data_IF_598541103779
#
_entry.id   IF_598541103779
#
_cell.length_a   1.000
_cell.length_b   1.000
_cell.length_c   1.000
_cell.angle_alpha   90.00
_cell.angle_beta   90.00
_cell.angle_gamma   90.00
#
_symmetry.space_group_name_H-M   'P 1'
#
loop_
_entity.id
_entity.type
_entity.pdbx_description
1 polymer ?
#
# COMPACT_ATOMS: atom_id res chain seq x y z
N UNK A 1 17.62 -26.10 22.94
CA UNK A 1 16.98 -25.18 23.56
C UNK A 1 17.14 -24.22 22.29
N UNK A 2 15.23 -23.88 21.92
CA UNK A 2 15.62 -22.58 21.05
C UNK A 2 15.87 -21.03 21.83
N UNK A 3 16.57 -20.42 21.50
CA UNK A 3 16.35 -19.06 21.92
C UNK A 3 15.40 -18.11 21.47
N UNK A 4 14.71 -18.62 22.82
CA UNK A 4 13.78 -16.95 22.73
C UNK A 4 14.27 -15.95 22.00
N UNK A 5 14.06 -16.31 20.42
CA UNK A 5 14.37 -14.65 19.70
C UNK A 5 13.51 -13.52 20.44
N UNK A 6 14.29 -12.40 20.86
CA UNK A 6 13.85 -11.16 22.07
C UNK A 6 12.72 -10.42 20.93
N UNK A 7 11.95 -10.43 20.99
CA UNK A 7 10.87 -9.44 20.77
C UNK A 7 11.99 -8.35 20.01
N UNK A 8 11.59 -7.99 18.56
CA UNK A 8 11.77 -6.59 18.08
C UNK A 8 10.85 -5.62 18.87
N UNK A 9 12.20 -4.25 19.31
CA UNK A 9 11.84 -3.38 19.67
C UNK A 9 11.47 -2.30 18.60
N UNK A 10 10.20 -1.41 19.23
CA UNK A 10 10.14 -0.63 18.17
C UNK A 10 10.91 0.78 18.34
N UNK A 11 11.20 1.44 17.20
CA UNK A 11 11.65 2.62 17.52
C UNK A 11 11.36 3.52 18.33
N UNK A 12 11.82 4.49 19.04
CA UNK A 12 11.07 5.52 20.16
C UNK A 12 9.73 6.10 19.37
N UNK A 13 8.69 5.67 19.62
CA UNK A 13 7.29 6.76 19.83
C UNK A 13 6.27 6.73 20.69
N UNK A 14 5.12 7.13 20.52
CA UNK A 14 4.20 6.88 21.58
C UNK A 14 2.85 6.56 20.69
N UNK A 15 2.82 5.25 19.65
CA UNK A 15 1.96 5.14 18.97
C UNK A 15 1.61 3.72 18.77
N UNK A 16 3.01 2.82 19.14
CA UNK A 16 2.84 1.13 18.50
C UNK A 16 3.96 0.64 19.45
N UNK A 17 3.67 -0.71 19.77
CA UNK A 17 4.73 -1.37 20.25
C UNK A 17 4.43 -3.10 19.28
N UNK A 18 5.24 -3.35 19.19
CA UNK A 18 5.98 -4.69 18.50
C UNK A 18 5.46 -6.15 19.41
N UNK A 19 4.22 -6.35 18.85
CA UNK A 19 3.81 -7.98 20.09
C UNK A 19 4.20 -9.44 19.33
N UNK A 20 4.82 -10.05 20.17
CA UNK A 20 4.59 -11.50 18.92
C UNK A 20 3.49 -11.87 18.95
N UNK A 21 2.65 -12.85 17.75
CA UNK A 21 1.48 -13.57 17.29
C UNK A 21 1.85 -14.62 17.51
N UNK A 22 1.48 -15.69 18.12
CA UNK A 22 1.58 -16.74 17.89
C UNK A 22 0.86 -17.56 16.60
N UNK A 23 1.94 -18.01 15.74
CA UNK A 23 1.73 -18.96 14.57
C UNK A 23 1.94 -17.36 13.28
N UNK A 24 2.07 -16.50 13.50
CA UNK A 24 1.97 -15.56 12.55
C UNK A 24 3.41 -14.52 12.66
N UNK A 25 4.09 -14.64 13.98
CA UNK A 25 5.50 -14.00 13.82
C UNK A 25 5.22 -13.17 15.16
N UNK A 26 5.52 -11.52 14.51
CA UNK A 26 5.45 -10.42 15.28
C UNK A 26 4.37 -9.27 14.35
N UNK A 27 3.51 -8.51 15.31
CA UNK A 27 2.83 -7.59 14.55
C UNK A 27 2.88 -6.22 15.52
N UNK A 28 2.35 -5.59 14.87
CA UNK A 28 2.56 -3.89 15.43
C UNK A 28 1.83 -3.20 15.90
N UNK A 29 0.76 -2.80 17.70
CA UNK A 29 -0.16 -2.90 18.54
C UNK A 29 -0.16 -1.90 18.40
N UNK A 30 -1.28 -0.90 18.87
CA UNK A 30 -1.31 0.28 19.10
C UNK A 30 -1.46 0.46 20.68
N UNK A 31 -0.39 1.35 20.56
CA UNK A 31 -0.24 1.44 22.62
C UNK A 31 -1.57 3.07 23.35
N UNK A 32 -2.07 3.64 22.50
CA UNK A 32 -3.32 4.31 22.57
C UNK A 32 -3.90 4.54 21.55
N UNK A 33 -5.34 5.23 21.36
CA UNK A 33 -6.46 5.31 20.44
C UNK A 33 -5.08 6.33 19.37
N UNK A 34 -5.34 5.94 18.34
CA UNK A 34 -4.50 6.89 17.18
C UNK A 34 -5.61 7.39 15.98
N UNK A 35 -6.00 8.78 15.90
CA UNK A 35 -6.84 9.21 14.92
C UNK A 35 -6.27 9.01 13.63
N UNK A 36 -7.23 8.90 13.34
CA UNK A 36 -7.19 9.02 11.27
C UNK A 36 -6.16 10.52 10.58
N UNK A 37 -5.44 10.13 10.19
CA UNK A 37 -4.59 10.86 9.86
C UNK A 37 -3.14 11.07 10.49
N UNK A 38 -3.12 10.64 11.15
CA UNK A 38 -2.12 10.55 12.10
C UNK A 38 -0.80 9.46 11.36
N UNK A 39 0.32 10.37 11.33
CA UNK A 39 1.81 9.60 11.01
C UNK A 39 2.17 8.73 12.01
N UNK A 40 1.70 7.52 12.02
CA UNK A 40 2.42 6.55 13.29
C UNK A 40 3.97 6.20 12.86
N UNK A 41 5.05 6.19 11.64
CA UNK A 41 6.33 6.43 11.89
C UNK A 41 6.78 7.00 10.39
N UNK A 42 7.92 7.43 10.63
CA UNK A 42 8.62 7.91 9.14
C UNK A 42 10.19 7.24 9.29
N UNK A 43 10.07 6.10 8.38
CA UNK A 43 11.32 4.93 8.55
C UNK A 43 12.48 5.83 7.09
N UNK A 44 13.90 5.32 7.77
CA UNK A 44 15.11 5.69 7.33
C UNK A 44 15.03 3.99 6.08
N UNK A 45 15.76 4.40 5.15
CA UNK A 45 16.02 3.53 4.33
C UNK A 45 17.20 2.21 4.92
N UNK A 46 16.99 1.36 4.96
CA UNK A 46 17.95 0.34 5.86
C UNK A 46 19.12 0.07 4.20
N UNK A 47 18.24 -0.58 3.57
CA UNK A 47 18.87 -0.90 2.08
C UNK A 47 18.44 -0.36 0.81
N UNK A 48 19.07 0.26 0.36
CA UNK A 48 18.91 0.51 -1.23
C UNK A 48 19.15 0.15 -2.20
N UNK A 49 17.85 -0.21 -3.65
CA UNK A 49 18.29 -0.90 -4.84
C UNK A 49 17.79 0.05 -5.61
N UNK A 50 18.61 0.91 -6.32
CA UNK A 50 17.91 2.21 -6.78
C UNK A 50 17.62 1.84 -8.42
N UNK A 51 16.61 0.35 -8.62
CA UNK A 51 16.21 0.19 -9.85
C UNK A 51 15.05 -1.00 -9.33
N UNK A 52 13.93 -0.98 -10.38
CA UNK A 52 12.68 -2.22 -10.07
C UNK A 52 13.35 -3.22 -10.49
N UNK A 53 14.23 -3.70 -11.92
CA UNK A 53 14.90 -4.79 -12.15
C UNK A 53 15.76 -5.07 -11.56
N UNK A 54 16.40 -5.29 -10.52
CA UNK A 54 17.15 -5.95 -9.53
C UNK A 54 17.37 -7.01 -9.55
N UNK A 55 18.52 -7.43 -9.98
CA UNK A 55 19.00 -8.94 -9.49
C UNK A 55 19.81 -9.13 -8.00
N UNK A 56 20.41 -10.27 -7.74
CA UNK A 56 21.08 -10.61 -6.46
C UNK A 56 21.80 -10.23 -6.45
N UNK A 57 23.21 -9.82 -7.14
CA UNK A 57 24.12 -8.83 -7.54
C UNK A 57 23.68 -7.42 -6.84
N UNK A 58 23.25 -7.27 -7.52
CA UNK A 58 22.71 -5.30 -6.59
C UNK A 58 22.01 -5.27 -5.39
N UNK A 59 21.75 -6.29 -4.83
CA UNK A 59 21.23 -6.63 -3.28
C UNK A 59 22.54 -6.99 -2.32
N UNK A 60 22.85 -7.44 -2.83
CA UNK A 60 24.77 -7.92 -2.22
C UNK A 60 25.60 -6.82 -2.14
N UNK A 61 26.04 -6.45 -3.47
CA UNK A 61 26.49 -5.12 -3.36
C UNK A 61 25.76 -3.68 -2.37
N UNK A 62 24.83 -3.84 -1.87
CA UNK A 62 24.20 -2.91 -1.28
C UNK A 62 24.39 -3.12 -0.17
N UNK A 63 24.28 -4.17 0.36
CA UNK A 63 24.16 -4.98 1.70
C UNK A 63 25.97 -4.73 2.17
N UNK A 64 26.82 -5.13 1.67
CA UNK A 64 27.99 -5.58 1.36
C UNK A 64 28.60 -3.83 2.10
N UNK A 65 27.45 -2.43 1.82
CA UNK A 65 28.38 -1.08 2.23
C UNK A 65 27.32 -0.81 3.29
N UNK A 66 26.64 -1.53 4.22
CA UNK A 66 25.77 -1.92 5.21
C UNK A 66 27.14 -1.84 6.59
N UNK A 67 26.88 -1.26 7.79
CA UNK A 67 27.70 -1.78 8.94
C UNK A 67 27.36 -3.00 9.80
N UNK A 68 28.38 -3.05 10.37
CA UNK A 68 27.51 -4.42 11.17
C UNK A 68 26.88 -4.34 12.00
N UNK A 69 26.28 -3.66 12.56
CA UNK A 69 24.55 -3.31 13.22
C UNK A 69 23.73 -3.21 12.33
N UNK A 70 23.91 -2.76 10.91
CA UNK A 70 22.43 -2.18 10.25
C UNK A 70 22.41 -3.95 9.31
N UNK A 71 23.52 -4.63 9.27
CA UNK A 71 23.63 -6.01 8.49
C UNK A 71 22.63 -6.91 9.82
N UNK A 72 22.98 -6.90 10.99
CA UNK A 72 22.50 -7.42 11.96
C UNK A 72 20.94 -6.99 11.89
N UNK A 73 20.74 -5.92 11.86
CA UNK A 73 19.29 -6.01 11.42
C UNK A 73 18.55 -6.24 10.42
N UNK A 74 19.09 -5.97 9.66
CA UNK A 74 18.96 -6.81 7.84
C UNK A 74 18.29 -8.19 8.20
N UNK A 75 18.90 -8.83 9.05
CA UNK A 75 18.91 -10.15 9.31
C UNK A 75 17.44 -10.68 9.97
N UNK A 76 17.33 -9.66 10.96
CA UNK A 76 15.99 -9.57 11.67
C UNK A 76 14.65 -10.14 11.72
N UNK A 77 14.62 -9.23 9.44
CA UNK A 77 13.58 -9.31 8.95
C UNK A 77 13.30 -11.13 8.08
N UNK A 78 13.85 -11.78 8.12
CA UNK A 78 14.09 -13.15 8.07
C UNK A 78 12.33 -13.72 8.04
N UNK A 79 11.90 -14.15 7.52
CA UNK A 79 10.59 -14.71 7.06
C UNK A 79 10.08 -15.36 6.17
N UNK A 80 9.09 -16.53 6.38
CA UNK A 80 8.51 -16.87 5.28
C UNK A 80 9.75 -17.60 4.09
N UNK A 81 10.63 -18.27 4.90
CA UNK A 81 11.98 -19.40 3.79
C UNK A 81 11.33 -20.76 3.93
N UNK A 82 11.70 -21.57 3.68
CA UNK A 82 11.44 -22.63 3.69
C UNK A 82 10.10 -23.12 2.59
N UNK A 83 9.67 -22.16 1.66
CA UNK A 83 8.27 -22.49 1.21
C UNK A 83 8.14 -24.14 0.41
N UNK A 84 7.22 -24.75 0.09
CA UNK A 84 6.98 -25.71 -1.03
C UNK A 84 7.07 -25.54 -2.08
N UNK A 85 7.98 -26.03 -2.63
CA UNK A 85 8.54 -25.97 -3.86
C UNK A 85 7.23 -26.64 -5.18
N UNK A 86 6.74 -27.40 -4.88
CA UNK A 86 5.29 -28.12 -5.75
C UNK A 86 4.33 -26.94 -5.77
N UNK A 87 4.44 -25.93 -4.50
CA UNK A 87 3.28 -24.55 -4.98
C UNK A 87 3.47 -23.71 -6.01
N UNK A 88 5.02 -23.55 -6.47
CA UNK A 88 5.40 -22.46 -7.33
C UNK A 88 5.37 -23.11 -8.96
N UNK A 89 5.57 -22.73 -9.77
CA UNK A 89 5.51 -22.72 -11.67
C UNK A 89 7.39 -23.71 -11.45
N UNK A 90 7.36 -25.16 -12.12
CA UNK A 90 8.40 -25.56 -12.21
C UNK A 90 9.05 -25.43 -13.40
N UNK A 91 8.74 -24.60 -14.26
CA UNK A 91 8.87 -24.57 -16.06
C UNK A 91 9.09 -22.68 -15.95
N UNK A 92 9.95 -22.62 -16.39
CA UNK A 92 9.73 -21.07 -17.25
C UNK A 92 9.90 -21.29 -19.09
N UNK A 93 8.93 -20.18 -19.42
CA UNK A 93 8.74 -20.64 -20.97
C UNK A 93 10.13 -20.26 -21.41
N UNK A 94 10.23 -20.83 -22.45
CA UNK A 94 12.06 -20.97 -23.59
C UNK A 94 12.02 -19.42 -24.27
N UNK A 95 10.65 -18.70 -23.93
CA UNK A 95 11.07 -17.09 -24.60
C UNK A 95 11.32 -16.13 -23.77
N UNK A 96 10.85 -16.59 -22.45
CA UNK A 96 11.63 -15.70 -21.30
C UNK A 96 13.44 -15.80 -22.14
N UNK A 97 13.37 -13.99 -21.74
CA UNK A 97 14.67 -13.78 -21.66
C UNK A 97 15.77 -14.25 -20.85
N UNK A 98 17.35 -14.48 -21.36
CA UNK A 98 18.05 -14.88 -20.30
C UNK A 98 18.48 -14.88 -18.94
N UNK A 99 18.14 -12.76 -19.27
CA UNK A 99 18.84 -12.14 -17.96
C UNK A 99 17.43 -12.17 -16.86
N UNK A 100 16.39 -12.53 -17.57
CA UNK A 100 14.71 -12.66 -16.83
C UNK A 100 14.44 -14.27 -16.06
N UNK A 101 15.03 -14.85 -17.02
CA UNK A 101 15.11 -16.29 -16.51
C UNK A 101 16.01 -16.62 -15.06
N UNK A 102 17.24 -16.08 -15.04
CA UNK A 102 18.19 -16.27 -14.34
C UNK A 102 17.32 -15.51 -12.95
N UNK A 103 17.27 -14.26 -13.18
CA UNK A 103 16.31 -13.71 -12.48
C UNK A 103 14.87 -14.81 -11.18
N UNK A 104 14.37 -15.03 -12.03
CA UNK A 104 13.23 -15.88 -11.81
C UNK A 104 13.40 -17.28 -11.14
N UNK A 105 14.57 -17.73 -11.45
CA UNK A 105 15.80 -18.69 -10.52
C UNK A 105 16.11 -18.23 -9.61
N UNK A 106 17.06 -17.20 -9.26
CA UNK A 106 17.36 -16.76 -7.89
C UNK A 106 15.96 -16.44 -6.98
N UNK A 107 15.00 -16.08 -7.05
CA UNK A 107 13.87 -15.52 -6.38
C UNK A 107 12.80 -16.96 -6.37
N UNK A 108 13.11 -17.96 -7.06
CA UNK A 108 12.68 -19.13 -6.72
C UNK A 108 13.53 -19.91 -5.79
N UNK A 109 15.01 -20.20 -5.67
CA UNK A 109 15.54 -20.44 -4.73
C UNK A 109 15.84 -19.42 -3.74
N UNK A 110 15.75 -18.33 -3.32
CA UNK A 110 15.50 -17.78 -2.27
C UNK A 110 13.97 -17.90 -1.75
N UNK A 111 13.12 -18.59 -1.92
CA UNK A 111 11.92 -19.11 -1.26
C UNK A 111 11.77 -20.42 -0.59
N UNK A 112 12.32 -21.23 -2.05
CA UNK A 112 12.28 -22.54 -0.92
C UNK A 112 13.52 -23.30 -0.25
N UNK A 113 14.62 -22.25 -0.46
CA UNK A 113 15.56 -22.65 0.11
C UNK A 113 14.95 -22.84 2.18
N UNK A 114 16.11 -23.24 2.13
CA UNK A 114 16.00 -23.58 4.21
C UNK A 114 16.23 -22.79 5.09
N UNK A 115 17.39 -22.26 4.43
CA UNK A 115 18.14 -20.81 5.07
C UNK A 115 17.30 -19.21 4.82
N UNK A 116 17.28 -18.37 5.67
CA UNK A 116 17.68 -17.13 4.82
C UNK A 116 18.73 -16.24 4.02
N UNK A 117 18.25 -16.01 2.82
CA UNK A 117 18.91 -15.48 2.29
C UNK A 117 19.05 -13.79 2.42
N UNK A 118 20.33 -13.07 1.06
CA UNK A 118 19.93 -11.64 1.06
C UNK A 118 18.67 -11.38 0.59
N UNK A 119 18.57 -11.88 -0.54
CA UNK A 119 17.95 -12.14 -1.52
C UNK A 119 16.24 -12.29 -0.91
N UNK A 120 16.22 -13.46 -0.56
CA UNK A 120 15.00 -13.58 0.38
C UNK A 120 14.37 -12.83 1.80
N UNK A 121 15.27 -11.98 2.28
CA UNK A 121 14.73 -10.40 2.84
C UNK A 121 14.37 -9.86 1.94
N UNK A 122 14.99 -9.64 1.11
CA UNK A 122 14.87 -8.40 0.35
C UNK A 122 13.70 -8.43 0.03
N UNK A 123 13.31 -9.63 -0.55
CA UNK A 123 11.87 -9.66 -1.66
C UNK A 123 10.43 -9.31 -0.98
N UNK A 124 10.67 -9.82 0.39
CA UNK A 124 9.74 -10.15 1.31
C UNK A 124 9.46 -8.81 2.42
N UNK A 125 10.09 -8.03 2.42
CA UNK A 125 10.32 -6.66 3.10
C UNK A 125 10.84 -5.46 1.74
N UNK A 126 10.79 -5.56 1.00
CA UNK A 126 11.33 -4.22 0.28
C UNK A 126 9.75 -3.67 -0.19
N UNK A 127 10.27 -1.97 -0.19
CA UNK A 127 8.90 -1.24 -0.49
C UNK A 127 9.30 -0.40 -1.53
N UNK A 128 8.60 -0.17 -2.78
CA UNK A 128 8.80 0.74 -3.84
C UNK A 128 9.47 2.00 -3.45
N UNK A 129 10.48 2.47 -3.79
CA UNK A 129 11.52 3.52 -3.98
C UNK A 129 11.80 4.49 -5.14
N UNK A 130 10.95 6.01 -5.21
CA UNK A 130 11.61 5.75 -6.54
C UNK A 130 11.31 5.32 -7.89
N UNK A 131 12.38 5.04 -8.51
CA UNK A 131 12.63 4.08 -9.75
C UNK A 131 13.41 2.65 -9.09
N UNK A 132 13.24 2.68 -7.78
CA UNK A 132 13.58 1.37 -7.17
C UNK A 132 12.92 0.36 -6.20
N UNK A 133 13.53 -0.16 -5.03
CA UNK A 133 13.13 -0.69 -3.61
C UNK A 133 14.13 -0.65 -2.72
N UNK A 134 13.38 -0.22 -1.13
CA UNK A 134 14.37 -0.28 -0.36
C UNK A 134 13.31 -0.87 0.65
N UNK A 135 14.39 -1.41 1.64
CA UNK A 135 14.01 -2.10 3.44
C UNK A 135 14.07 -1.06 4.05
N UNK A 136 12.82 -0.53 4.81
CA UNK A 136 12.69 0.11 5.98
C UNK A 136 12.38 -1.07 7.31
N UNK A 137 13.15 -1.15 7.81
CA UNK A 137 13.08 -1.94 8.92
C UNK A 137 12.26 -1.82 9.94
N UNK A 138 11.71 -0.80 10.04
CA UNK A 138 10.03 -0.48 11.04
C UNK A 138 9.46 -0.77 10.28
N UNK A 139 9.02 -0.26 9.02
CA UNK A 139 7.89 -0.26 8.42
C UNK A 139 7.59 -1.74 7.99
N UNK A 140 8.85 -2.37 7.32
CA UNK A 140 8.30 -3.68 7.16
C UNK A 140 7.71 -4.54 8.58
N UNK A 141 7.78 -4.07 9.58
CA UNK A 141 6.87 -4.95 10.96
C UNK A 141 5.52 -4.74 11.11
N UNK A 142 4.58 -3.99 9.82
CA UNK A 142 3.77 -3.79 10.13
C UNK A 142 2.42 -4.68 9.02
N UNK A 143 1.82 -5.84 9.59
CA UNK A 143 1.61 -6.70 8.84
C UNK A 143 0.51 -6.30 8.43
N UNK A 144 0.20 -7.73 7.26
CA UNK A 144 -0.77 -7.58 6.21
C UNK A 144 -2.21 -7.75 6.29
N UNK A 145 -3.11 -6.48 6.30
CA UNK A 145 -4.61 -6.84 6.19
C UNK A 145 -5.11 -6.42 4.49
N UNK A 146 -6.06 -6.97 4.00
CA UNK A 146 -6.45 -6.83 2.85
C UNK A 146 -7.75 -5.48 2.81
N UNK A 147 -7.86 -5.37 4.33
CA UNK A 147 -8.91 -3.84 3.90
C UNK A 147 -8.16 -3.41 5.57
N UNK A 148 -6.88 -3.02 5.48
CA UNK A 148 -6.25 -2.06 6.48
C UNK A 148 -6.25 -1.44 6.80
N UNK A 149 -6.04 -0.71 8.28
CA UNK A 149 -6.52 0.95 8.76
C UNK A 149 -5.25 1.59 8.60
N UNK A 150 -4.08 1.35 8.19
CA UNK A 150 -3.25 2.29 8.08
C UNK A 150 -2.20 1.96 6.39
N UNK A 151 -1.56 3.41 5.69
CA UNK A 151 -0.64 3.06 4.34
C UNK A 151 0.74 3.11 4.60
N UNK A 152 1.34 3.04 3.52
CA UNK A 152 2.57 3.38 3.83
C UNK A 152 2.65 3.85 1.99
N UNK A 153 3.82 5.10 2.02
CA UNK A 153 3.97 5.59 1.07
C UNK A 153 5.49 6.51 1.48
N UNK A 154 6.10 6.11 -0.05
CA UNK A 154 7.55 6.69 0.28
C UNK A 154 7.30 8.30 0.18
N UNK A 155 7.68 8.94 1.04
CA UNK A 155 7.94 10.34 0.64
C UNK A 155 9.11 10.91 0.72
N UNK A 156 9.80 11.24 -0.67
CA UNK A 156 10.41 11.87 -1.22
C UNK A 156 11.05 13.32 -0.57
N UNK A 157 10.06 13.88 -0.17
CA UNK A 157 10.60 15.24 -0.19
C UNK A 157 11.32 15.53 1.31
N UNK A 158 10.84 13.76 2.03
CA UNK A 158 11.53 14.01 3.18
C UNK A 158 12.82 12.92 3.32
N UNK A 159 12.59 12.30 2.23
CA UNK A 159 13.47 10.75 1.98
C UNK A 159 13.33 9.68 3.09
N UNK A 160 12.01 9.39 3.38
CA UNK A 160 11.41 8.32 4.63
C UNK A 160 10.17 7.47 3.70
N UNK A 161 10.29 6.22 4.14
CA UNK A 161 8.85 5.84 4.15
C UNK A 161 8.08 5.89 5.19
N UNK A 162 6.68 6.48 4.99
CA UNK A 162 5.76 7.14 5.91
C UNK A 162 4.22 6.10 6.20
N UNK A 163 4.55 6.18 7.51
CA UNK A 163 2.74 5.20 7.88
C UNK A 163 2.13 6.17 8.20
N UNK A 164 0.80 6.03 8.01
CA UNK A 164 -0.27 7.44 8.19
C UNK A 164 -1.22 5.96 8.28
N UNK A 165 -2.47 6.48 9.54
CA UNK A 165 -3.60 5.92 9.79
C UNK A 165 -4.83 6.25 8.93
N UNK A 166 -5.59 5.47 7.88
CA UNK A 166 -6.48 5.59 7.73
C UNK A 166 -7.96 5.60 7.98
N UNK A 167 -7.92 5.46 9.15
CA UNK A 167 -9.14 5.06 10.02
C UNK A 167 -8.47 5.63 11.73
N UNK A 168 -9.73 5.50 12.21
CA UNK A 168 -9.19 5.58 13.95
C UNK A 168 -8.69 4.33 14.07
N UNK A 169 -8.10 4.09 15.03
CA UNK A 169 -7.36 2.49 15.61
C UNK A 169 -7.67 2.65 16.77
N UNK A 170 -8.22 1.84 17.63
CA UNK A 170 -8.44 1.22 19.18
C UNK A 170 -7.04 1.18 19.68
N UNK A 171 -7.09 1.67 21.27
CA UNK A 171 -5.70 1.07 21.93
C UNK A 171 -5.78 -0.55 22.17
N UNK A 172 -4.88 -1.14 21.70
CA UNK A 172 -4.41 -2.44 21.73
C UNK A 172 -4.59 -3.07 20.42
N UNK A 173 -5.46 -2.80 19.46
CA UNK A 173 -5.66 -3.00 18.01
C UNK A 173 -4.41 -3.06 17.24
N UNK A 174 -4.47 -4.49 16.37
CA UNK A 174 -3.08 -4.16 15.43
C UNK A 174 -2.98 -3.19 14.44
N UNK A 175 -1.77 -2.74 14.20
CA UNK A 175 -1.94 -1.86 12.89
C UNK A 175 -1.60 -2.42 11.94
N UNK A 176 -2.14 -2.55 10.79
CA UNK A 176 -2.17 -3.30 9.33
C UNK A 176 -1.96 -2.09 8.36
N UNK A 177 -0.92 -2.72 6.86
CA UNK A 177 -1.11 -2.14 5.98
C UNK A 177 -1.28 -3.42 4.85
N UNK A 178 -1.77 -2.91 3.21
CA UNK A 178 -1.71 -4.06 2.53
C UNK A 178 -0.42 -4.16 1.39
N UNK A 179 -0.18 -5.55 1.40
CA UNK A 179 0.98 -5.80 0.35
C UNK A 179 0.70 -6.28 -0.93
N UNK A 180 -0.86 -6.05 -1.34
CA UNK A 180 -1.29 -6.46 -2.23
C UNK A 180 -2.03 -5.12 -2.77
N UNK A 181 -2.83 -5.16 -4.22
CA UNK A 181 -3.95 -4.53 -4.34
C UNK A 181 -4.88 -4.23 -4.41
N UNK A 182 -5.44 -3.48 -3.44
CA UNK A 182 -6.64 -3.73 -2.61
C UNK A 182 -7.46 -3.56 -3.24
N UNK A 183 -7.59 -3.06 -4.80
CA UNK A 183 -8.92 -3.47 -5.39
C UNK A 183 -8.98 -4.65 -6.22
N UNK A 184 -7.74 -5.74 -6.35
CA UNK A 184 -7.83 -7.18 -6.83
C UNK A 184 -8.79 -8.16 -5.89
N UNK A 185 -9.50 -9.05 -6.90
CA UNK A 185 -10.12 -10.24 -6.54
C UNK A 185 -9.35 -10.90 -5.03
N UNK A 186 -10.33 -11.77 -4.69
CA UNK A 186 -9.48 -12.93 -3.74
C UNK A 186 -8.55 -13.41 -3.98
N UNK A 187 -8.89 -14.19 -5.28
CA UNK A 187 -7.39 -15.38 -6.56
C UNK A 187 -6.10 -14.74 -6.45
N UNK A 188 -6.38 -13.18 -7.16
CA UNK A 188 -5.02 -12.13 -7.29
C UNK A 188 -4.46 -12.15 -6.08
N UNK A 189 -5.24 -11.36 -4.52
CA UNK A 189 -4.58 -11.14 -4.07
C UNK A 189 -4.03 -12.67 -3.28
N UNK A 190 -4.57 -13.62 -2.98
CA UNK A 190 -3.95 -14.56 -2.81
C UNK A 190 -2.62 -15.07 -3.34
N UNK A 191 -2.63 -14.72 -4.46
CA UNK A 191 -1.89 -15.40 -5.41
C UNK A 191 -0.34 -14.14 -5.04
N UNK A 192 -0.68 -12.99 -5.55
CA UNK A 192 0.36 -12.00 -4.68
C UNK A 192 0.55 -12.09 -3.50
N UNK A 193 0.12 -12.50 -2.39
CA UNK A 193 0.46 -12.27 -0.64
C UNK A 193 1.19 -14.01 -0.41
N UNK A 194 1.03 -14.67 -1.65
CA UNK A 194 1.51 -16.25 -1.85
C UNK A 194 2.72 -15.90 -1.41
N UNK A 195 3.36 -15.06 -2.09
CA UNK A 195 5.44 -14.73 -2.13
C UNK A 195 5.72 -14.61 -0.24
N UNK A 196 4.92 -14.10 0.39
CA UNK A 196 5.44 -13.63 2.30
C UNK A 196 5.25 -15.03 2.74
N UNK A 197 4.75 -16.27 2.15
CA UNK A 197 4.36 -16.95 2.69
C UNK A 197 3.77 -17.41 3.83
N UNK A 198 2.54 -16.91 3.61
CA UNK A 198 1.12 -17.04 4.46
C UNK A 198 -0.09 -16.71 3.71
N UNK A 199 -1.10 -17.17 4.10
CA UNK A 199 -2.51 -16.84 3.54
C UNK A 199 -3.39 -16.25 4.31
N UNK A 200 -3.43 -15.18 3.89
CA UNK A 200 -4.38 -13.81 4.55
C UNK A 200 -5.54 -14.44 5.24
N UNK A 201 -6.53 -14.27 6.30
CA UNK A 201 -6.99 -14.81 7.25
C UNK A 201 -8.06 -13.20 7.59
N UNK A 202 -8.23 -12.02 6.98
CA UNK A 202 -8.38 -10.79 7.11
C UNK A 202 -10.28 -11.13 7.04
N UNK A 203 -11.09 -10.70 7.47
CA UNK A 203 -12.28 -10.41 6.94
C UNK A 203 -12.99 -10.63 5.90
N UNK A 204 -12.22 -10.05 4.53
CA UNK A 204 -12.16 -10.44 3.15
C UNK A 204 -12.08 -11.94 2.67
N UNK A 205 -10.95 -12.06 4.14
CA UNK A 205 -10.08 -14.03 2.61
C UNK A 205 -10.72 -14.74 3.55
N UNK A 206 -10.88 -14.94 5.06
CA UNK A 206 -11.51 -15.74 6.00
C UNK A 206 -12.75 -16.12 5.68
N UNK A 207 -13.55 -15.13 5.60
CA UNK A 207 -15.26 -15.12 5.61
C UNK A 207 -15.56 -16.21 4.11
N UNK A 208 -16.51 -16.77 4.52
CA UNK A 208 -17.47 -17.41 3.03
C UNK A 208 -17.81 -16.16 2.58
N UNK A 209 -17.27 -16.22 1.14
CA UNK A 209 -17.18 -15.46 -0.05
C UNK A 209 -18.83 -15.71 -0.79
N UNK A 210 -19.76 -16.94 -0.73
CA UNK A 210 -20.68 -17.88 -1.07
C UNK A 210 -22.15 -17.08 -0.25
N UNK A 211 -21.80 -16.06 1.03
CA UNK A 211 -22.84 -15.87 2.02
C UNK A 211 -23.30 -14.42 1.35
N UNK A 212 -24.41 -14.05 1.01
CA UNK A 212 -24.38 -12.51 1.28
C UNK A 212 -24.50 -11.82 2.14
N UNK A 213 -24.88 -12.36 3.43
CA UNK A 213 -24.09 -11.51 4.88
C UNK A 213 -23.15 -11.46 4.98
N UNK A 214 -22.15 -11.98 4.54
CA UNK A 214 -20.42 -11.87 5.08
C UNK A 214 -19.92 -10.61 4.72
N UNK A 215 -19.52 -10.16 5.08
CA UNK A 215 -17.87 -9.23 4.52
C UNK A 215 -17.63 -9.62 3.33
N UNK A 216 -16.93 -10.66 3.38
CA UNK A 216 -16.21 -11.83 2.60
C UNK A 216 -17.68 -10.96 0.80
N UNK A 217 -18.32 -11.69 1.17
CA UNK A 217 -19.09 -11.48 -0.31
C UNK A 217 -19.05 -10.22 -0.80
N UNK A 218 -19.32 -9.25 0.15
CA UNK A 218 -19.97 -7.78 0.00
C UNK A 218 -18.66 -7.41 -0.79
N UNK A 219 -17.67 -7.52 -0.09
CA UNK A 219 -16.00 -6.87 -0.58
C UNK A 219 -16.22 -7.36 -1.90
N UNK A 220 -15.89 -9.18 -2.10
CA UNK A 220 -16.02 -9.28 -3.78
C UNK A 220 -17.11 -8.68 -4.95
N UNK A 221 -18.25 -8.23 -4.33
CA UNK A 221 -18.99 -7.45 -5.29
C UNK A 221 -18.97 -6.36 -5.24
N UNK A 222 -17.76 -5.77 -4.35
CA UNK A 222 -17.33 -4.14 -4.11
C UNK A 222 -16.08 -3.81 -5.01
N UNK A 223 -15.45 -4.99 -5.24
CA UNK A 223 -14.38 -5.06 -5.79
C UNK A 223 -14.21 -5.20 -6.98
N UNK A 224 -14.78 -6.22 -7.54
CA UNK A 224 -15.21 -6.50 -8.96
C UNK A 224 -16.16 -4.81 -9.61
N UNK A 225 -17.20 -4.41 -8.90
CA UNK A 225 -17.53 -3.20 -9.17
C UNK A 225 -16.60 -1.72 -9.48
N UNK A 226 -15.42 -2.18 -8.54
CA UNK A 226 -14.01 -1.09 -8.56
C UNK A 226 -13.85 -1.13 -9.79
N UNK A 227 -13.31 -2.56 -10.42
CA UNK A 227 -12.39 -3.18 -11.46
C UNK A 227 -13.27 -2.81 -12.92
N UNK A 228 -14.53 -3.03 -12.37
CA UNK A 228 -15.36 -2.68 -14.09
C UNK A 228 -15.45 -1.10 -14.02
N UNK A 229 -15.45 -0.31 -13.09
CA UNK A 229 -15.52 2.03 -13.00
C UNK A 229 -14.15 2.36 -13.31
N UNK A 230 -13.17 1.36 -12.76
CA UNK A 230 -11.47 1.36 -13.82
C UNK A 230 -11.24 1.11 -14.86
N UNK A 231 -12.05 -0.38 -15.42
CA UNK A 231 -11.49 -0.50 -16.91
C UNK A 231 -12.76 0.83 -17.84
N UNK A 232 -13.58 1.47 -17.38
CA UNK A 232 -14.49 1.88 -17.86
C UNK A 232 -13.80 3.79 -18.02
N UNK A 233 -13.25 3.67 -16.75
CA UNK A 233 -12.75 4.92 -16.77
C UNK A 233 -11.22 5.79 -16.93
N UNK A 234 -9.78 4.45 -16.64
CA UNK A 234 -8.79 4.74 -16.93
C UNK A 234 -8.15 5.46 -18.04
N UNK A 235 -9.23 5.39 -19.01
CA UNK A 235 -8.48 6.39 -20.39
C UNK A 235 -9.09 7.40 -20.20
N UNK A 236 -10.10 7.99 -19.40
CA UNK A 236 -10.81 8.95 -19.46
C UNK A 236 -10.44 10.02 -18.23
N UNK A 237 -9.35 9.70 -17.17
CA UNK A 237 -8.64 9.98 -16.38
C UNK A 237 -7.43 10.92 -16.35
N UNK A 238 -6.71 11.38 -15.51
CA UNK A 238 -5.72 12.70 -15.23
C UNK A 238 -5.38 13.09 -17.41
N UNK A 239 -4.37 13.02 -17.69
CA UNK A 239 -4.03 13.62 -18.93
C UNK A 239 -5.39 13.76 -19.84
N UNK A 240 -6.50 12.97 -19.76
CA UNK A 240 -7.51 12.45 -20.69
C UNK A 240 -8.71 13.01 -19.89
N UNK A 241 -8.70 13.79 -19.04
CA UNK A 241 -9.90 14.09 -18.07
C UNK A 241 -10.81 14.94 -18.83
N UNK A 242 -10.28 16.01 -19.22
CA UNK A 242 -11.66 16.66 -19.90
C UNK A 242 -12.02 16.01 -21.02
N UNK A 243 -11.70 14.87 -22.02
CA UNK A 243 -12.63 14.19 -22.66
C UNK A 243 -13.72 13.13 -21.91
N UNK A 244 -13.41 12.56 -20.59
CA UNK A 244 -14.30 12.27 -19.36
C UNK A 244 -14.94 13.15 -18.84
N UNK A 245 -14.92 14.79 -18.73
CA UNK A 245 -15.86 15.51 -18.49
C UNK A 245 -16.86 15.84 -19.08
N UNK A 246 -16.64 15.47 -20.33
CA UNK A 246 -17.73 15.21 -22.13
C UNK A 246 -18.52 14.39 -22.11
N UNK A 247 -18.20 13.26 -21.58
CA UNK A 247 -19.13 11.63 -21.18
C UNK A 247 -20.25 12.08 -20.59
N UNK A 248 -20.99 11.56 -20.89
CA UNK A 248 -22.66 10.84 -20.30
C UNK A 248 -21.87 10.39 -18.90
N UNK A 249 -22.47 10.40 -17.41
CA UNK A 249 -22.45 10.08 -16.65
C UNK A 249 -20.73 9.24 -16.12
N UNK A 250 -19.96 10.43 -16.63
CA UNK A 250 -18.78 10.32 -15.94
C UNK A 250 -18.34 10.48 -14.54
N UNK A 251 -18.84 11.53 -14.15
CA UNK A 251 -19.40 11.96 -12.65
C UNK A 251 -19.83 10.85 -11.81
N UNK A 252 -20.96 10.24 -11.93
CA UNK A 252 -21.66 9.45 -11.28
C UNK A 252 -20.73 7.82 -11.35
N UNK A 253 -19.72 8.01 -12.52
CA UNK A 253 -19.09 6.67 -12.29
C UNK A 253 -17.92 6.94 -11.45
N UNK A 254 -16.93 8.09 -10.97
CA UNK A 254 -16.35 8.17 -10.09
C UNK A 254 -16.63 8.86 -8.74
N UNK A 255 -18.26 8.88 -8.62
CA UNK A 255 -19.10 8.95 -6.99
C UNK A 255 -18.97 7.63 -6.55
N UNK A 256 -19.76 7.10 -7.83
CA UNK A 256 -19.65 5.57 -7.28
C UNK A 256 -18.23 4.80 -6.78
N UNK A 257 -17.34 5.38 -7.74
CA UNK A 257 -16.22 4.82 -7.56
C UNK A 257 -15.69 5.33 -5.98
N UNK A 258 -15.53 6.71 -5.56
CA UNK A 258 -15.28 7.09 -4.21
C UNK A 258 -16.44 6.55 -3.41
N UNK A 259 -17.49 6.04 -3.07
CA UNK A 259 -18.37 5.44 -2.35
C UNK A 259 -17.60 3.85 -2.05
N UNK A 260 -17.03 3.21 -2.87
CA UNK A 260 -17.17 1.92 -2.78
C UNK A 260 -15.79 1.46 -2.46
N UNK A 261 -14.48 2.58 -2.54
CA UNK A 261 -13.25 2.90 -1.65
C UNK A 261 -13.34 3.28 -0.66
N UNK A 262 -14.36 4.08 0.18
CA UNK A 262 -14.80 4.78 1.58
C UNK A 262 -15.48 2.79 1.86
N UNK A 263 -16.09 2.36 1.33
CA UNK A 263 -16.67 1.22 2.23
C UNK A 263 -15.79 -0.10 2.05
N UNK A 264 -15.05 -0.12 1.43
CA UNK A 264 -13.36 -1.12 1.43
C UNK A 264 -12.45 -0.57 2.65
N UNK A 265 -12.71 0.89 2.96
CA UNK A 265 -11.61 1.07 3.80
C UNK A 265 -10.66 1.84 3.35
N UNK A 266 -10.18 2.06 1.99
CA UNK A 266 -9.16 2.89 0.84
C UNK A 266 -9.56 4.35 1.04
N UNK A 267 -8.67 4.61 1.94
CA UNK A 267 -8.58 5.95 2.18
C UNK A 267 -6.89 6.61 1.74
N UNK A 268 -6.26 5.22 0.41
CA UNK A 268 -5.41 5.81 -0.01
C UNK A 268 -5.63 7.16 -0.62
N UNK A 269 -4.28 7.41 -1.34
CA UNK A 269 -3.82 8.44 -2.44
C UNK A 269 -4.63 7.99 -3.65
N UNK A 270 -5.51 6.78 -3.82
CA UNK A 270 -6.24 6.58 -5.05
C UNK A 270 -7.44 7.37 -5.38
N UNK A 271 -8.16 7.31 -4.01
CA UNK A 271 -9.39 8.22 -3.48
C UNK A 271 -9.28 9.34 -3.56
N UNK A 272 -7.86 10.03 -2.99
CA UNK A 272 -7.75 11.21 -3.07
C UNK A 272 -7.47 12.15 -4.45
N UNK A 273 -7.27 10.99 -5.40
CA UNK A 273 -7.17 11.61 -6.94
C UNK A 273 -8.53 11.21 -7.58
N UNK A 274 -9.06 10.22 -7.24
CA UNK A 274 -10.77 10.38 -8.02
C UNK A 274 -11.64 11.56 -7.18
N UNK A 275 -11.77 11.86 -6.09
CA UNK A 275 -12.42 12.81 -5.84
C UNK A 275 -11.32 14.07 -6.44
N UNK A 276 -10.27 14.34 -6.47
CA UNK A 276 -9.67 15.35 -7.20
C UNK A 276 -10.18 15.73 -9.10
N UNK A 277 -10.33 14.60 -9.32
CA UNK A 277 -10.85 13.86 -11.00
C UNK A 277 -12.26 14.57 -10.79
N UNK A 278 -12.75 14.52 -9.98
CA UNK A 278 -14.53 14.91 -9.75
C UNK A 278 -14.11 16.30 -9.23
N UNK A 279 -13.16 16.70 -8.83
CA UNK A 279 -13.23 18.21 -8.84
C UNK A 279 -12.95 19.10 -9.68
N UNK A 280 -11.91 18.72 -10.71
CA UNK A 280 -12.06 19.18 -12.04
C UNK A 280 -12.54 19.08 -12.88
N UNK A 281 -13.51 17.71 -13.09
CA UNK A 281 -14.40 17.91 -13.50
C UNK A 281 -15.75 18.63 -13.30
N UNK A 282 -15.83 18.68 -12.15
CA UNK A 282 -17.22 19.66 -12.08
C UNK A 282 -16.88 20.95 -11.78
N UNK A 283 -15.53 21.30 -12.38
CA UNK A 283 -15.17 22.66 -12.22
C UNK A 283 -15.40 22.38 -13.90
N UNK A 284 -14.99 22.25 -15.04
CA UNK A 284 -15.16 21.90 -16.55
C UNK A 284 -17.01 22.36 -16.38
N UNK A 285 -17.21 21.43 -16.19
CA UNK A 285 -18.98 21.82 -16.51
C UNK A 285 -19.75 23.04 -15.56
N UNK A 286 -18.30 23.92 -14.77
CA UNK A 286 -18.96 25.13 -14.27
C UNK A 286 -19.98 24.89 -13.02
N UNK A 287 -19.91 23.29 -12.43
CA UNK A 287 -20.57 23.54 -11.07
C UNK A 287 -19.39 23.79 -9.94
N UNK A 288 -18.94 24.84 -9.92
CA UNK A 288 -18.34 25.04 -8.49
C UNK A 288 -18.61 24.75 -7.31
N UNK A 289 -19.64 24.54 -6.87
CA UNK A 289 -20.21 24.39 -5.45
C UNK A 289 -19.30 22.71 -5.35
N UNK A 290 -19.68 21.72 -6.57
CA UNK A 290 -19.47 20.21 -6.43
C UNK A 290 -18.15 20.28 -6.51
N UNK A 291 -17.51 20.93 -7.16
CA UNK A 291 -15.77 21.06 -7.16
C UNK A 291 -15.22 21.56 -6.31
N UNK A 292 -15.75 22.39 -5.58
CA UNK A 292 -14.82 23.10 -3.98
C UNK A 292 -15.34 21.87 -3.31
N UNK A 293 -16.43 21.29 -3.27
CA UNK A 293 -16.55 20.36 -1.80
C UNK A 293 -15.57 18.77 -2.62
N UNK A 294 -15.69 18.57 -3.64
CA UNK A 294 -15.07 17.48 -3.89
C UNK A 294 -13.75 17.40 -3.63
N UNK A 295 -13.01 18.83 -4.09
CA UNK A 295 -11.59 19.27 -3.92
C UNK A 295 -11.21 18.89 -2.43
N UNK A 296 -12.20 19.53 -1.42
CA UNK A 296 -11.75 19.24 0.09
C UNK A 296 -11.73 18.22 0.45
N UNK A 297 -12.44 17.53 -0.13
CA UNK A 297 -12.08 15.48 0.43
C UNK A 297 -11.02 15.44 -0.44
N UNK A 298 -10.97 15.60 -1.40
CA UNK A 298 -9.44 15.37 -1.87
C UNK A 298 -8.27 16.05 -1.08
N UNK A 299 -8.03 16.75 -1.23
CA UNK A 299 -7.03 17.29 0.35
C UNK A 299 -7.18 16.83 1.33
N UNK A 300 -8.30 16.47 2.19
CA UNK A 300 -8.15 15.86 3.12
C UNK A 300 -7.93 14.35 3.72
N UNK A 301 -7.86 13.78 1.98
CA UNK A 301 -7.80 12.29 1.82
C UNK A 301 -6.02 12.07 1.77
N UNK A 302 -5.89 13.10 0.70
CA UNK A 302 -4.36 13.10 0.29
C UNK A 302 -3.37 14.13 2.11
N UNK A 303 -4.28 14.54 2.31
CA UNK A 303 -3.15 14.43 3.89
C UNK A 303 -3.31 13.53 4.67
N UNK A 304 -4.41 13.24 5.11
CA UNK A 304 -4.62 12.15 5.88
C UNK A 304 -3.62 10.71 5.42
N UNK A 305 -3.42 10.31 4.51
CA UNK A 305 -2.54 9.28 3.97
C UNK A 305 -1.39 9.50 3.53
N UNK A 306 -0.84 10.65 3.88
CA UNK A 306 0.51 11.10 2.76
C UNK A 306 0.79 12.18 3.61
N UNK A 307 0.27 12.90 4.68
CA UNK A 307 0.64 14.10 4.82
C UNK A 307 1.15 14.92 4.07
N UNK A 308 0.73 16.72 4.76
CA UNK A 308 0.90 17.88 3.67
C UNK A 308 2.46 18.37 3.63
N UNK A 309 3.25 17.36 3.67
CA UNK A 309 4.37 17.73 3.46
C UNK A 309 4.94 16.94 2.66
N UNK A 310 3.88 15.57 1.85
CA UNK A 310 3.94 14.98 0.69
C UNK A 310 4.58 15.91 -0.30
N UNK A 311 5.05 15.49 -1.58
CA UNK A 311 5.88 16.23 -2.56
C UNK A 311 4.59 17.13 -3.69
N UNK A 312 3.41 16.30 -3.59
CA UNK A 312 2.24 16.51 -4.46
C UNK A 312 1.41 16.74 -3.31
N UNK A 313 1.18 17.21 -2.16
CA UNK A 313 -0.09 18.16 -1.66
C UNK A 313 -0.35 19.37 -1.77
N UNK A 314 0.37 20.05 -2.17
CA UNK A 314 0.49 21.95 -2.68
C UNK A 314 -0.45 21.46 -4.16
N UNK A 315 0.11 20.33 -4.85
CA UNK A 315 -1.21 20.93 -6.17
C UNK A 315 -2.77 20.41 -5.70
N UNK A 316 -3.11 19.75 -4.55
CA UNK A 316 -3.92 19.18 -4.34
C UNK A 316 -4.89 20.70 -3.48
N UNK A 317 -3.82 21.13 -2.80
CA UNK A 317 -4.19 22.51 -1.61
C UNK A 317 -4.28 23.51 -2.70
N UNK A 318 -3.88 23.77 -3.93
CA UNK A 318 -3.97 24.94 -4.80
C UNK A 318 -5.56 24.51 -5.83
N UNK A 319 -5.63 23.66 -6.18
CA UNK A 319 -7.01 23.58 -6.48
C UNK A 319 -8.21 23.68 -6.16
N UNK A 320 -7.98 23.23 -4.59
CA UNK A 320 -9.15 24.03 -3.54
C UNK A 320 -9.17 25.10 -3.48
N UNK A 321 -7.70 26.19 -3.29
CA UNK A 321 -8.06 27.27 -3.04
C UNK A 321 -8.20 28.36 -4.10
N UNK A 322 -7.97 27.80 -5.52
CA UNK A 322 -8.47 28.13 -6.78
C UNK A 322 -10.22 28.11 -7.03
N UNK A 323 -10.67 26.96 -6.46
CA UNK A 323 -12.11 26.53 -6.26
C UNK A 323 -12.74 27.45 -5.09
N UNK A 324 -12.57 27.93 -3.80
CA UNK A 324 -12.87 28.35 -3.10
C UNK A 324 -12.91 30.23 -3.41
N UNK A 325 -11.97 30.23 -4.58
CA UNK A 325 -12.34 31.85 -4.68
C UNK A 325 -12.81 31.97 -6.36
N UNK A 326 -13.14 30.93 -6.87
CA UNK A 326 -14.12 31.21 -7.97
C UNK A 326 -15.76 30.80 -7.16
N UNK A 327 -15.85 30.37 -5.76
CA UNK A 327 -17.24 30.24 -5.15
C UNK A 327 -17.32 31.22 -4.69
N UNK A 328 -16.13 32.53 -4.05
CA UNK A 328 -16.50 33.78 -2.95
C UNK A 328 -16.59 34.99 -3.94
N UNK A 329 -16.50 34.97 -5.39
CA UNK A 329 -16.93 35.62 -6.34
C UNK A 329 -18.28 35.64 -7.15
N UNK A 330 -18.71 34.06 -6.86
CA UNK A 330 -20.23 34.11 -7.02
C UNK A 330 -21.38 34.36 -6.68
N UNK A 331 -20.93 34.58 -5.11
CA UNK A 331 -21.49 34.96 -3.47
C UNK A 331 -21.56 36.82 -4.11
N UNK A 332 -20.56 37.21 -4.03
CA UNK A 332 -20.29 38.66 -4.12
C UNK A 332 -21.53 39.24 -5.51
#
# INVERSE_FOLDING_TARGET
MATVESIPVAPPNEYYEIRAIPGKGYGCFALKAIKRGTRILADDPLLVVPMANYMQRDIQEAFEKLSPEQKAQYFTLHSGHGQDARKWPSRIHESVAEQERQRIQEQHQARIGKEPTLISIFQINCMEMDQGAAVFPHAARFNHNCNPNACFTWNSAIGKETIHAMSDISSGEEVTISYCDMVHDKKLRSWELKHYGFVCDCRACGEDEDDESTFAYQSATRRFRLQELERETRFLRGSRLECGAREEGFVKKLLEMAALHQQEGDYTARLATVFLDMALVCEFNKDIRMAALTAAKAVQVKKDCQGADFAEYAKYAAVLARLNAKLAERKA
#
